data_IF_968003056377
#
_entry.id   IF_968003056377
#
_cell.length_a   1.000
_cell.length_b   1.000
_cell.length_c   1.000
_cell.angle_alpha   90.00
_cell.angle_beta   90.00
_cell.angle_gamma   90.00
#
_symmetry.space_group_name_H-M   'P 1'
#
loop_
_entity.id
_entity.type
_entity.pdbx_description
1 polymer ?
#
# COMPACT_ATOMS: atom_id res chain seq x y z
N UNK A 1 -2.73 11.13 -4.31
CA UNK A 1 -3.98 10.14 -5.08
C UNK A 1 -3.43 8.91 -4.11
N UNK A 2 -4.52 7.97 -3.46
CA UNK A 2 -4.70 7.41 -1.82
C UNK A 2 -5.00 5.82 -2.88
N UNK A 3 -5.07 5.13 -2.37
CA UNK A 3 -4.68 3.80 -2.34
C UNK A 3 -6.48 2.98 -1.65
N UNK A 4 -7.13 2.55 -2.23
CA UNK A 4 -8.37 1.51 -2.23
C UNK A 4 -8.42 0.28 -1.71
N UNK A 5 -9.34 -0.04 -0.90
CA UNK A 5 -9.68 -1.17 -0.57
C UNK A 5 -10.23 -2.69 -2.00
N UNK A 6 -11.13 -2.00 -2.87
CA UNK A 6 -11.39 -2.02 -3.83
C UNK A 6 -10.25 -2.28 -5.11
N UNK A 7 -8.73 -2.12 -4.94
CA UNK A 7 -7.78 -1.88 -5.92
C UNK A 7 -7.46 -3.17 -5.25
N UNK A 8 -6.66 -3.74 -6.57
CA UNK A 8 -5.97 -5.17 -6.74
C UNK A 8 -4.31 -4.70 -6.06
N UNK A 9 -3.68 -5.66 -5.12
CA UNK A 9 -2.29 -5.27 -4.57
C UNK A 9 -1.20 -5.60 -5.86
N UNK A 10 -1.51 -5.77 -7.08
CA UNK A 10 -0.93 -6.23 -8.42
C UNK A 10 -1.07 -5.06 -8.96
N UNK A 11 -1.89 -4.49 -9.21
CA UNK A 11 -2.59 -2.74 -9.75
C UNK A 11 -1.55 -1.84 -8.75
N UNK A 12 -1.57 -1.88 -7.72
CA UNK A 12 -1.02 -1.15 -6.51
C UNK A 12 0.44 -1.06 -6.50
N UNK A 13 1.15 -2.11 -6.73
CA UNK A 13 2.12 -2.29 -7.01
C UNK A 13 3.07 -1.70 -8.49
N UNK A 14 2.05 -1.84 -9.25
CA UNK A 14 2.43 -1.53 -10.49
C UNK A 14 2.23 -0.08 -10.99
N UNK A 15 1.52 0.90 -10.25
CA UNK A 15 1.63 2.20 -9.82
C UNK A 15 2.57 2.64 -8.83
N UNK A 16 2.95 1.92 -7.92
CA UNK A 16 3.40 2.77 -6.70
C UNK A 16 4.41 1.54 -6.34
N UNK A 17 5.58 0.91 -7.03
CA UNK A 17 6.41 0.08 -6.51
C UNK A 17 7.14 -0.03 -5.22
N UNK A 18 7.11 1.39 -4.28
CA UNK A 18 7.76 1.30 -3.12
C UNK A 18 6.71 -0.15 -1.88
N UNK A 19 5.62 0.01 -2.63
CA UNK A 19 4.04 -0.43 -1.89
C UNK A 19 4.17 -1.92 -1.63
N UNK A 20 5.70 -2.50 -2.64
CA UNK A 20 5.68 -4.00 -2.50
C UNK A 20 6.51 -4.47 -1.62
N UNK A 21 7.25 -3.54 -1.36
CA UNK A 21 7.64 -3.83 0.63
C UNK A 21 6.59 -4.21 2.02
N UNK A 22 5.98 -3.02 1.39
CA UNK A 22 4.29 -3.31 2.54
C UNK A 22 4.02 -4.64 2.45
N UNK A 23 3.68 -4.63 0.82
CA UNK A 23 3.12 -5.76 0.71
C UNK A 23 3.39 -7.48 1.23
N UNK A 24 5.06 -7.56 1.00
CA UNK A 24 5.88 -8.22 1.50
C UNK A 24 5.86 -8.17 2.92
N UNK A 25 5.99 -7.05 3.77
CA UNK A 25 5.74 -7.19 5.39
C UNK A 25 4.73 -7.99 5.72
N UNK A 26 3.10 -7.57 5.17
CA UNK A 26 2.32 -8.47 5.66
C UNK A 26 1.66 -9.74 4.83
N UNK A 27 2.82 -10.13 4.17
CA UNK A 27 2.60 -11.36 3.51
C UNK A 27 1.41 -11.96 2.32
N UNK A 28 1.03 -10.80 2.46
CA UNK A 28 0.10 -10.62 0.98
C UNK A 28 0.48 -10.91 -0.03
N UNK A 29 -0.08 -11.85 -0.95
CA UNK A 29 0.65 -12.09 -2.36
C UNK A 29 0.07 -11.11 -3.01
N UNK A 30 0.45 -10.60 -4.30
CA UNK A 30 0.39 -9.74 -5.38
C UNK A 30 -0.61 -10.54 -6.57
N UNK A 31 -1.47 -10.17 -5.53
CA UNK A 31 -3.11 -10.84 -6.91
C UNK A 31 -3.56 -10.52 -7.77
N UNK A 32 -4.63 -10.53 -8.25
CA UNK A 32 -6.20 -9.36 -9.34
C UNK A 32 -6.92 -9.15 -8.42
N UNK A 33 -7.11 -9.98 -7.33
CA UNK A 33 -8.26 -9.80 -6.42
C UNK A 33 -8.15 -8.48 -5.49
N UNK A 34 -9.12 -7.66 -5.16
CA UNK A 34 -9.15 -6.84 -4.43
C UNK A 34 -8.30 -6.82 -3.19
N UNK A 35 -8.13 -6.00 -2.17
CA UNK A 35 -7.33 -5.91 -1.23
C UNK A 35 -9.05 -6.53 -0.41
N UNK A 36 -9.63 -5.82 0.07
CA UNK A 36 -10.83 -6.06 1.24
C UNK A 36 -11.16 -7.90 0.54
N UNK A 37 -10.97 -8.74 -0.58
CA UNK A 37 -10.91 -9.90 -1.07
C UNK A 37 -10.02 -10.71 -0.34
N UNK A 38 -9.03 -10.29 -0.53
CA UNK A 38 -7.79 -11.17 0.02
C UNK A 38 -6.84 -11.01 1.76
N UNK A 39 -7.75 -10.16 2.23
CA UNK A 39 -7.57 -9.32 3.81
C UNK A 39 -8.34 -9.53 4.58
N UNK A 40 -8.66 -9.52 5.78
CA UNK A 40 -9.75 -9.45 6.93
C UNK A 40 -9.68 -8.06 7.06
N UNK A 41 -11.23 -7.33 6.80
CA UNK A 41 -11.40 -6.08 7.53
C UNK A 41 -10.26 -5.43 8.51
N UNK A 42 -9.94 -5.54 9.71
CA UNK A 42 -8.70 -5.19 10.52
C UNK A 42 -7.77 -5.30 9.78
N UNK A 43 -7.46 -6.25 9.01
CA UNK A 43 -5.65 -6.43 8.59
C UNK A 43 -5.92 -5.06 7.34
N UNK A 44 -7.01 -5.08 6.60
CA UNK A 44 -6.99 -4.28 5.80
C UNK A 44 -7.43 -2.61 6.01
N UNK A 45 -7.63 -2.40 7.32
CA UNK A 45 -7.47 -1.07 7.43
C UNK A 45 -5.75 -0.47 8.21
N UNK A 46 -4.90 -1.30 8.74
CA UNK A 46 -4.15 -1.49 8.98
C UNK A 46 -2.78 -0.78 7.40
N UNK A 47 -3.38 -2.00 7.11
CA UNK A 47 -2.68 -1.87 5.39
C UNK A 47 -2.44 -0.72 4.52
N UNK A 48 -4.04 -0.28 4.56
CA UNK A 48 -4.17 0.99 3.75
C UNK A 48 -3.75 2.13 4.01
N UNK A 49 -3.46 2.10 5.66
CA UNK A 49 -2.91 3.05 6.55
C UNK A 49 -1.52 3.60 6.03
N UNK A 50 -0.92 2.03 6.12
CA UNK A 50 0.92 1.93 5.35
C UNK A 50 0.80 2.10 4.50
N UNK A 51 -0.07 1.74 3.21
CA UNK A 51 0.41 1.57 1.92
C UNK A 51 0.14 3.30 1.59
N UNK A 52 -0.67 3.97 2.14
CA UNK A 52 -1.24 5.17 1.76
C UNK A 52 -0.26 6.28 2.50
N UNK A 53 0.68 5.96 3.73
CA UNK A 53 1.25 6.48 4.29
C UNK A 53 3.13 6.60 3.22
N UNK A 54 3.17 5.09 2.89
CA UNK A 54 4.30 4.44 1.90
C UNK A 54 4.49 5.68 0.72
N UNK A 55 2.99 5.59 0.23
CA UNK A 55 2.99 6.40 -1.06
C UNK A 55 2.57 8.20 -0.83
N UNK A 56 2.46 8.66 0.71
CA UNK A 56 2.25 9.86 0.71
C UNK A 56 4.09 10.19 1.36
N UNK A 57 4.60 9.50 2.00
CA UNK A 57 5.94 10.02 2.32
C UNK A 57 6.83 10.26 1.46
N UNK A 58 7.02 9.61 0.02
CA UNK A 58 7.91 9.76 -1.03
C UNK A 58 8.07 10.46 -1.74
N UNK A 59 6.34 11.72 -1.00
CA UNK A 59 6.23 12.89 -1.37
C UNK A 59 6.96 13.79 -0.54
N UNK A 60 7.62 13.18 0.84
CA UNK A 60 8.46 14.09 1.92
C UNK A 60 9.64 13.50 1.99
N UNK A 61 10.34 13.91 0.93
CA UNK A 61 11.52 14.41 1.25
C UNK A 61 11.53 14.71 2.54
N UNK A 62 11.65 14.68 3.59
CA UNK A 62 12.35 15.64 4.93
C UNK A 62 13.96 15.61 3.93
N UNK A 63 14.30 16.92 3.23
CA UNK A 63 15.22 17.77 2.82
C UNK A 63 15.53 18.49 4.45
N UNK A 64 16.32 17.73 5.34
CA UNK A 64 16.62 18.59 6.23
C UNK A 64 17.81 20.17 5.53
N UNK A 65 17.25 21.09 5.57
CA UNK A 65 17.83 22.25 5.16
C UNK A 65 17.21 23.55 5.69
N UNK A 66 18.00 24.23 7.00
CA UNK A 66 17.60 25.66 7.11
C UNK A 66 18.22 25.52 8.42
#
# INVERSE_FOLDING_TARGET
>A
MVIQSNMSPKSIVLVWESTKEVFNKYNIQLTDKTLESVVKEEILILLLAELNEEVGSTSTTCIEGG
#
